data_IF_266413733030
#
_entry.id   IF_266413733030
#
_cell.length_a   1.000
_cell.length_b   1.000
_cell.length_c   1.000
_cell.angle_alpha   90.00
_cell.angle_beta   90.00
_cell.angle_gamma   90.00
#
_symmetry.space_group_name_H-M   'P 1'
#
loop_
_entity.id
_entity.type
_entity.pdbx_description
1 polymer ?
#
# COMPACT_ATOMS: atom_id res chain seq x y z
N UNK A 1 -52.46 29.08 43.49
CA UNK A 1 -51.65 28.94 42.38
C UNK A 1 -50.02 29.14 43.46
N UNK A 2 -49.56 27.06 43.22
CA UNK A 2 -48.31 27.27 43.95
C UNK A 2 -47.70 27.10 42.43
N UNK A 3 -46.56 28.01 42.38
CA UNK A 3 -45.41 28.38 40.97
C UNK A 3 -44.32 27.23 41.92
N UNK A 4 -44.28 26.58 40.86
CA UNK A 4 -42.73 25.44 41.07
C UNK A 4 -42.26 26.38 40.20
N UNK A 5 -41.19 26.78 41.19
CA UNK A 5 -39.69 27.77 40.71
C UNK A 5 -39.51 27.33 38.70
N UNK A 6 -39.34 27.67 38.25
CA UNK A 6 -39.00 27.09 36.44
C UNK A 6 -37.58 27.09 36.76
N UNK A 7 -36.53 27.40 37.72
CA UNK A 7 -35.25 27.30 37.50
C UNK A 7 -34.21 26.71 37.67
N UNK A 8 -34.94 25.67 38.53
CA UNK A 8 -34.64 23.97 39.03
C UNK A 8 -34.76 23.01 37.55
N UNK A 9 -35.70 23.26 37.11
CA UNK A 9 -35.88 21.92 35.59
C UNK A 9 -35.21 22.64 34.67
N UNK A 10 -34.78 23.69 34.27
CA UNK A 10 -34.37 23.82 33.23
C UNK A 10 -32.57 23.91 33.41
N UNK A 11 -32.17 24.22 34.76
CA UNK A 11 -30.46 23.72 34.58
C UNK A 11 -30.49 22.72 34.95
N UNK A 12 -31.44 21.73 35.15
CA UNK A 12 -31.31 20.07 35.61
C UNK A 12 -30.81 19.33 34.28
N UNK A 13 -31.96 19.79 33.46
CA UNK A 13 -31.81 19.60 31.83
C UNK A 13 -31.22 20.12 31.46
N UNK A 14 -30.82 20.99 30.80
CA UNK A 14 -29.16 21.58 30.63
C UNK A 14 -27.70 20.64 31.26
N UNK A 15 -28.31 20.35 32.41
CA UNK A 15 -27.04 19.56 32.95
C UNK A 15 -26.72 18.22 32.41
N UNK A 16 -27.94 17.55 32.29
CA UNK A 16 -28.45 16.38 31.47
C UNK A 16 -27.85 16.50 30.03
N UNK A 17 -28.22 17.23 29.30
CA UNK A 17 -28.06 17.54 28.10
C UNK A 17 -26.17 17.34 27.64
N UNK A 18 -25.59 18.16 28.15
CA UNK A 18 -24.36 18.53 28.42
C UNK A 18 -23.50 17.05 28.82
N UNK A 19 -24.20 16.77 29.52
CA UNK A 19 -23.46 15.32 30.41
C UNK A 19 -23.84 14.50 29.33
N UNK A 20 -24.61 13.87 28.70
CA UNK A 20 -25.37 13.56 27.85
C UNK A 20 -24.45 13.57 26.05
N UNK A 21 -24.34 14.79 25.91
CA UNK A 21 -23.71 15.09 24.62
C UNK A 21 -21.93 14.79 25.39
N UNK A 22 -21.36 14.84 26.30
CA UNK A 22 -20.07 14.77 26.64
C UNK A 22 -19.57 13.31 26.49
N UNK A 23 -21.14 12.40 26.89
CA UNK A 23 -20.79 10.53 26.91
C UNK A 23 -20.99 9.92 25.20
N UNK A 24 -21.52 10.97 25.02
CA UNK A 24 -21.88 10.23 23.33
C UNK A 24 -20.58 11.07 22.93
N UNK A 25 -20.16 12.07 22.95
CA UNK A 25 -18.89 12.62 22.64
C UNK A 25 -17.47 11.96 22.92
N UNK A 26 -17.14 11.20 23.73
CA UNK A 26 -16.12 10.27 24.50
C UNK A 26 -16.89 9.35 23.88
N UNK A 27 -17.80 8.74 23.45
CA UNK A 27 -18.23 7.44 22.97
C UNK A 27 -17.61 6.82 21.55
N UNK A 28 -18.02 8.20 20.56
CA UNK A 28 -17.59 8.62 19.48
C UNK A 28 -16.02 8.57 19.32
N UNK A 29 -15.45 9.50 20.22
CA UNK A 29 -13.88 9.73 20.26
C UNK A 29 -13.30 8.08 20.41
N UNK A 30 -13.60 7.10 21.21
CA UNK A 30 -13.22 5.22 21.40
C UNK A 30 -13.62 4.94 20.17
N UNK A 31 -15.13 4.83 19.67
CA UNK A 31 -15.23 4.38 18.55
C UNK A 31 -14.12 4.70 17.40
N UNK A 32 -13.77 6.05 17.13
CA UNK A 32 -12.73 6.51 16.51
C UNK A 32 -11.66 5.68 16.43
N UNK A 33 -11.15 5.58 18.05
CA UNK A 33 -9.70 5.19 18.62
C UNK A 33 -9.43 3.54 18.08
N UNK A 34 -10.43 3.19 18.02
CA UNK A 34 -10.64 1.31 17.66
C UNK A 34 -10.05 1.31 16.92
N UNK A 35 -10.75 2.40 15.52
CA UNK A 35 -11.06 2.18 14.05
C UNK A 35 -9.67 2.38 13.63
N UNK A 36 -9.06 3.44 14.66
CA UNK A 36 -7.81 4.04 14.44
C UNK A 36 -6.83 2.99 14.76
N UNK A 37 -6.61 2.36 15.54
CA UNK A 37 -5.54 1.60 16.28
C UNK A 37 -4.68 0.87 15.76
N UNK A 38 -5.12 0.31 14.50
CA UNK A 38 -4.06 -0.44 13.66
C UNK A 38 -3.05 0.36 12.77
N UNK A 39 -3.67 1.37 12.36
CA UNK A 39 -2.93 2.88 12.02
C UNK A 39 -2.27 3.44 12.39
N UNK A 40 -2.14 3.82 13.45
CA UNK A 40 -1.66 3.98 15.02
C UNK A 40 -0.41 3.44 15.24
N UNK A 41 -0.36 2.18 15.43
CA UNK A 41 0.57 0.87 15.28
C UNK A 41 1.55 0.86 14.65
N UNK A 42 0.79 0.76 13.39
CA UNK A 42 1.80 0.70 12.11
C UNK A 42 2.84 1.97 12.06
N UNK A 43 1.77 3.36 11.88
CA UNK A 43 2.90 4.80 11.91
C UNK A 43 3.65 4.70 13.01
N UNK A 44 3.84 4.04 14.32
CA UNK A 44 4.31 3.97 15.55
C UNK A 44 5.60 3.16 15.30
N UNK A 45 5.68 1.84 14.24
CA UNK A 45 6.64 1.02 14.23
C UNK A 45 7.33 1.42 12.88
N UNK A 46 7.00 2.60 12.52
CA UNK A 46 7.54 2.46 11.18
C UNK A 46 8.51 3.66 11.70
N UNK A 47 7.93 4.95 12.26
CA UNK A 47 8.74 5.51 12.94
C UNK A 47 9.90 5.28 13.61
N UNK A 48 9.59 4.41 14.49
CA UNK A 48 10.77 3.59 15.50
C UNK A 48 11.46 2.22 14.36
N UNK A 49 11.38 2.34 13.30
CA UNK A 49 12.13 1.64 12.22
C UNK A 49 12.34 0.01 13.00
N UNK A 50 11.18 -0.23 13.15
CA UNK A 50 10.79 -1.56 13.95
C UNK A 50 9.76 -2.17 13.68
N UNK A 51 9.12 -2.06 12.29
CA UNK A 51 8.05 -2.31 11.30
C UNK A 51 8.60 -3.52 10.89
N UNK A 52 7.70 -5.13 11.70
CA UNK A 52 7.81 -6.36 11.76
C UNK A 52 7.15 -6.42 10.51
N UNK A 53 7.31 -7.96 9.73
CA UNK A 53 6.60 -8.37 8.82
C UNK A 53 5.25 -9.03 9.15
N UNK A 54 4.19 -8.77 8.47
CA UNK A 54 2.75 -9.15 8.62
C UNK A 54 3.11 -10.74 9.05
N UNK A 55 2.28 -10.82 10.03
CA UNK A 55 2.12 -12.23 10.53
C UNK A 55 0.94 -12.93 9.32
N UNK A 56 -0.03 -12.79 8.62
CA UNK A 56 -0.57 -13.05 7.76
C UNK A 56 -0.10 -12.63 6.27
N UNK A 57 0.48 -13.93 5.59
CA UNK A 57 0.87 -13.86 4.48
C UNK A 57 0.82 -15.10 3.65
N UNK A 58 1.08 -15.15 2.29
CA UNK A 58 0.22 -16.41 1.09
C UNK A 58 1.65 -16.69 0.69
N UNK A 59 1.84 -17.92 0.45
CA UNK A 59 2.75 -18.32 -0.18
C UNK A 59 2.80 -18.79 -1.84
N UNK A 60 3.86 -17.69 -2.19
CA UNK A 60 3.88 -17.87 -3.56
C UNK A 60 4.24 -18.75 -4.31
N UNK A 61 3.29 -19.09 -5.58
CA UNK A 61 3.66 -19.91 -6.25
C UNK A 61 3.06 -20.17 -7.81
N UNK A 62 3.21 -18.55 -8.31
CA UNK A 62 2.55 -17.94 -9.33
C UNK A 62 3.88 -17.03 -9.54
N UNK A 63 4.69 -16.54 -10.90
CA UNK A 63 5.70 -15.92 -10.92
C UNK A 63 5.31 -15.44 -12.09
N UNK A 64 5.41 -13.83 -11.89
CA UNK A 64 5.31 -13.02 -12.86
C UNK A 64 6.78 -12.63 -13.94
N UNK A 65 6.35 -13.87 -15.09
CA UNK A 65 7.44 -13.91 -16.19
C UNK A 65 7.64 -12.63 -16.87
N UNK A 66 9.10 -12.93 -17.36
CA UNK A 66 9.40 -11.60 -18.64
C UNK A 66 8.48 -10.77 -19.48
N UNK A 67 7.97 -12.56 -19.74
CA UNK A 67 7.36 -12.41 -21.36
C UNK A 67 6.23 -11.52 -20.64
N UNK A 68 5.42 -12.10 -19.64
CA UNK A 68 4.06 -11.70 -19.38
C UNK A 68 4.01 -9.95 -19.06
N UNK A 69 5.15 -9.81 -18.22
CA UNK A 69 5.56 -8.63 -18.17
C UNK A 69 5.73 -7.24 -19.27
N UNK A 70 6.62 -7.94 -20.02
CA UNK A 70 6.49 -7.00 -21.57
C UNK A 70 5.33 -6.63 -22.48
N UNK A 71 4.43 -8.16 -22.42
CA UNK A 71 2.88 -7.69 -23.03
C UNK A 71 2.40 -6.58 -22.50
N UNK A 72 2.27 -6.64 -20.82
CA UNK A 72 1.42 -6.07 -20.22
C UNK A 72 1.86 -4.47 -20.41
N UNK A 73 3.34 -4.00 -20.25
CA UNK A 73 3.89 -3.04 -21.12
C UNK A 73 3.68 -2.24 -22.15
N UNK A 74 3.43 -3.15 -23.18
CA UNK A 74 3.34 -3.02 -24.71
C UNK A 74 1.99 -2.47 -24.50
N UNK A 75 1.17 -3.02 -23.79
CA UNK A 75 -0.58 -3.05 -24.19
C UNK A 75 -0.81 -1.27 -23.23
N UNK A 76 0.12 -1.49 -22.41
CA UNK A 76 0.12 -0.11 -21.18
C UNK A 76 0.36 0.83 -22.20
N UNK A 77 1.52 0.94 -22.74
CA UNK A 77 2.06 1.94 -23.70
C UNK A 77 1.36 2.55 -24.81
N UNK A 78 0.75 1.74 -25.58
CA UNK A 78 -0.10 1.64 -26.58
C UNK A 78 -1.60 2.59 -25.79
N UNK A 79 -1.93 1.93 -24.93
CA UNK A 79 -2.80 2.44 -24.51
C UNK A 79 -2.93 4.55 -24.00
N UNK A 80 -1.66 4.19 -23.13
CA UNK A 80 -1.09 5.88 -22.90
C UNK A 80 -1.13 6.93 -24.25
N UNK A 81 -0.40 6.13 -25.18
CA UNK A 81 -0.08 7.30 -26.33
C UNK A 81 -1.64 7.41 -27.18
N UNK A 82 -2.45 6.37 -27.22
CA UNK A 82 -3.57 6.82 -27.89
C UNK A 82 -4.48 7.69 -27.09
N UNK A 83 -4.49 7.72 -25.44
CA UNK A 83 -4.74 8.73 -24.88
C UNK A 83 -3.95 10.03 -24.65
N UNK A 84 -3.18 10.33 -25.38
CA UNK A 84 -1.83 11.40 -25.18
C UNK A 84 -1.22 11.86 -24.32
N UNK A 85 -1.40 10.89 -23.33
CA UNK A 85 -0.91 10.52 -21.64
C UNK A 85 0.89 10.07 -21.78
N UNK A 86 1.26 9.97 -23.00
CA UNK A 86 2.72 9.55 -23.41
C UNK A 86 3.07 9.99 -24.51
N UNK A 87 4.69 10.11 -24.29
CA UNK A 87 5.51 9.73 -25.49
C UNK A 87 6.42 8.41 -25.24
N UNK A 88 6.56 8.19 -26.12
CA UNK A 88 7.18 7.05 -27.19
C UNK A 88 8.63 6.37 -25.90
N UNK A 89 8.93 7.27 -25.31
CA UNK A 89 9.79 7.38 -24.47
C UNK A 89 9.36 6.12 -23.12
N UNK A 90 7.91 6.01 -22.74
CA UNK A 90 7.38 5.46 -21.76
C UNK A 90 7.86 4.13 -22.30
N UNK A 91 8.02 3.09 -20.87
CA UNK A 91 8.31 1.72 -21.24
C UNK A 91 9.26 1.27 -22.07
N UNK A 92 10.53 2.24 -22.77
CA UNK A 92 11.56 2.17 -23.71
C UNK A 92 12.49 1.26 -22.54
N UNK A 93 12.64 -0.17 -22.30
CA UNK A 93 13.38 -0.79 -21.42
C UNK A 93 15.27 -0.44 -21.58
N UNK A 94 16.00 -0.23 -20.78
CA UNK A 94 17.15 -0.03 -20.97
C UNK A 94 18.10 -1.23 -20.39
N UNK A 95 18.45 -1.77 -21.17
CA UNK A 95 19.70 -2.61 -21.44
C UNK A 95 18.85 -4.39 -20.99
N UNK A 96 18.63 -4.81 -19.72
CA UNK A 96 18.43 -6.08 -19.38
C UNK A 96 17.73 -5.98 -18.12
N UNK A 97 17.34 -4.88 -17.44
CA UNK A 97 17.22 -4.37 -15.90
C UNK A 97 16.04 -5.00 -15.64
N UNK A 98 14.58 -5.29 -16.26
CA UNK A 98 13.39 -5.56 -15.80
C UNK A 98 14.11 -7.03 -15.78
N UNK A 99 14.21 -7.85 -16.73
CA UNK A 99 14.52 -9.12 -16.72
C UNK A 99 15.55 -9.63 -15.21
N UNK A 100 16.33 -9.04 -15.17
CA UNK A 100 17.26 -9.11 -13.86
C UNK A 100 16.53 -8.89 -12.55
N UNK A 101 15.64 -7.77 -12.97
CA UNK A 101 14.56 -7.21 -11.56
C UNK A 101 13.88 -8.95 -11.47
N UNK A 102 13.22 -8.77 -11.91
CA UNK A 102 12.23 -10.07 -11.88
C UNK A 102 13.34 -11.52 -11.71
N UNK A 103 14.49 -12.17 -12.09
CA UNK A 103 14.85 -12.87 -12.02
C UNK A 103 15.82 -13.12 -10.59
N UNK A 104 16.45 -11.91 -10.04
CA UNK A 104 16.15 -11.50 -8.82
C UNK A 104 15.17 -12.05 -7.76
N UNK A 105 14.17 -11.39 -8.06
CA UNK A 105 12.62 -11.89 -7.04
C UNK A 105 12.43 -13.15 -7.14
N UNK A 106 12.12 -13.60 -8.21
CA UNK A 106 11.77 -15.67 -8.14
C UNK A 106 13.46 -16.35 -8.21
N UNK A 107 14.03 -16.42 -7.82
CA UNK A 107 15.93 -16.89 -7.58
C UNK A 107 15.46 -17.95 -6.15
N UNK A 108 16.24 -18.95 -5.96
CA UNK A 108 16.50 -19.76 -5.02
C UNK A 108 17.57 -19.71 -4.04
N UNK A 109 17.42 -20.21 -2.98
CA UNK A 109 19.40 -20.55 -2.49
C UNK A 109 18.57 -21.26 -1.45
N UNK A 110 19.67 -22.31 -1.54
CA UNK A 110 19.49 -23.57 -1.13
C UNK A 110 18.04 -24.18 -1.41
N UNK A 111 17.52 -24.48 -2.40
CA UNK A 111 15.95 -24.74 -2.76
C UNK A 111 15.18 -24.29 -2.05
N UNK A 112 15.10 -23.19 -1.51
CA UNK A 112 14.30 -22.22 -0.82
C UNK A 112 13.74 -20.80 -1.52
N UNK A 113 13.09 -20.69 -1.70
CA UNK A 113 12.98 -19.33 -2.60
C UNK A 113 13.06 -18.38 -2.09
N UNK A 114 14.27 -17.31 -2.12
CA UNK A 114 14.29 -15.74 -1.54
C UNK A 114 13.19 -14.82 -0.70
N UNK A 115 12.07 -15.07 -1.39
CA UNK A 115 11.15 -14.12 -1.17
C UNK A 115 10.10 -15.51 -1.07
N UNK A 116 9.67 -15.78 -0.24
CA UNK A 116 8.64 -17.00 -0.31
C UNK A 116 6.70 -16.88 -0.05
N UNK A 117 6.84 -15.23 -0.08
CA UNK A 117 5.04 -14.96 0.34
C UNK A 117 5.15 -13.61 -1.16
N UNK A 118 3.36 -14.14 -1.53
CA UNK A 118 2.98 -13.23 -2.60
C UNK A 118 3.13 -11.13 -1.90
N UNK A 119 2.94 -10.93 -0.74
CA UNK A 119 3.38 -9.56 -0.47
C UNK A 119 4.66 -9.51 -0.48
N UNK A 120 5.32 -10.21 -0.15
CA UNK A 120 7.13 -9.82 -0.34
C UNK A 120 7.81 -9.98 -1.91
N UNK A 121 7.31 -10.57 -2.73
CA UNK A 121 7.43 -10.22 -4.00
C UNK A 121 6.60 -9.15 -4.69
N UNK A 122 5.75 -9.23 -4.57
CA UNK A 122 4.94 -7.74 -5.06
C UNK A 122 5.32 -6.45 -4.16
N UNK A 123 6.00 -6.35 -3.02
CA UNK A 123 6.85 -5.56 -2.74
C UNK A 123 7.91 -5.30 -3.19
N UNK A 124 8.69 -6.54 -3.19
CA UNK A 124 9.84 -5.83 -4.29
C UNK A 124 9.51 -5.92 -5.65
N UNK A 125 8.60 -5.90 -6.27
CA UNK A 125 8.31 -5.98 -7.42
C UNK A 125 7.87 -4.31 -7.20
N UNK A 126 7.36 -3.72 -6.95
CA UNK A 126 7.00 -2.41 -6.90
C UNK A 126 8.50 -1.54 -6.45
N UNK A 127 9.11 -2.03 -5.43
CA UNK A 127 10.74 -0.94 -4.99
C UNK A 127 11.51 -0.98 -6.17
N UNK A 128 11.71 -2.06 -6.38
CA UNK A 128 12.93 -2.10 -7.46
C UNK A 128 13.15 -1.75 -9.01
N UNK A 129 11.48 -2.03 -9.54
CA UNK A 129 11.04 -1.18 -10.99
C UNK A 129 10.94 0.36 -10.96
N UNK A 130 10.82 0.51 -9.25
CA UNK A 130 10.80 1.77 -9.35
C UNK A 130 12.01 2.49 -8.84
N UNK A 131 12.74 2.19 -8.26
CA UNK A 131 14.02 2.73 -7.82
C UNK A 131 15.77 2.43 -8.65
N UNK A 132 15.10 1.00 -9.29
CA UNK A 132 16.55 1.04 -10.61
C UNK A 132 15.78 1.22 -12.03
N UNK A 133 14.90 2.18 -11.99
CA UNK A 133 15.00 2.34 -13.19
C UNK A 133 15.18 1.61 -14.28
N UNK A 134 14.96 1.07 -14.78
CA UNK A 134 14.94 -0.04 -15.66
C UNK A 134 14.62 0.25 -17.48
N UNK A 135 13.38 1.73 -17.13
CA UNK A 135 13.10 2.19 -18.56
C UNK A 135 13.46 4.03 -17.89
N UNK A 136 13.32 4.22 -19.53
CA UNK A 136 13.82 5.22 -20.15
C UNK A 136 12.90 6.45 -19.06
N UNK A 137 11.63 6.02 -19.17
CA UNK A 137 10.54 6.94 -18.51
C UNK A 137 9.13 5.79 -17.89
N UNK A 138 8.32 6.77 -16.98
CA UNK A 138 7.36 5.87 -16.57
C UNK A 138 7.30 4.83 -15.63
N UNK A 139 8.84 4.66 -14.89
CA UNK A 139 9.28 3.59 -13.76
C UNK A 139 7.87 3.41 -12.86
N UNK A 140 7.65 4.48 -12.23
CA UNK A 140 6.76 4.68 -11.46
C UNK A 140 5.54 4.04 -11.46
N UNK A 141 5.12 4.27 -12.72
CA UNK A 141 3.40 4.02 -13.40
C UNK A 141 3.92 2.49 -13.94
N UNK A 142 4.99 1.89 -14.23
CA UNK A 142 4.90 0.36 -14.78
C UNK A 142 5.31 0.03 -13.18
N UNK A 143 5.84 0.37 -12.36
CA UNK A 143 5.89 -0.60 -11.23
C UNK A 143 4.75 -0.70 -10.66
N UNK A 144 4.35 0.23 -10.42
CA UNK A 144 2.89 0.18 -9.93
C UNK A 144 2.04 -0.83 -11.25
N UNK A 145 1.77 -0.91 -12.09
CA UNK A 145 1.01 -1.53 -13.17
C UNK A 145 1.52 -3.09 -13.37
N UNK A 146 2.75 -3.29 -12.52
CA UNK A 146 3.55 -4.93 -12.39
C UNK A 146 3.08 -5.25 -11.06
N UNK A 147 2.94 -4.43 -10.10
CA UNK A 147 2.85 -4.69 -8.66
C UNK A 147 1.34 -5.08 -9.03
N UNK A 148 0.31 -4.92 -9.46
CA UNK A 148 -1.17 -4.89 -9.59
C UNK A 148 -1.45 -6.14 -10.63
N UNK A 149 -1.06 -6.29 -11.29
CA UNK A 149 -0.69 -7.30 -12.15
C UNK A 149 -0.16 -8.62 -11.55
N UNK A 150 0.86 -8.61 -10.91
CA UNK A 150 1.15 -9.79 -9.82
C UNK A 150 0.50 -10.02 -8.96
N UNK A 151 -0.41 -9.06 -8.03
CA UNK A 151 -1.43 -9.12 -7.48
C UNK A 151 -2.25 -10.30 -7.66
N UNK A 152 -2.91 -10.06 -9.20
CA UNK A 152 -3.70 -9.90 -9.81
C UNK A 152 -4.02 -11.58 -10.39
N UNK A 153 -2.83 -11.74 -10.79
CA UNK A 153 -1.91 -13.31 -11.02
C UNK A 153 -2.34 -14.30 -9.58
N UNK A 154 -2.49 -13.60 -8.94
CA UNK A 154 -2.09 -14.45 -7.52
C UNK A 154 -3.32 -14.24 -6.96
N UNK A 155 -4.63 -13.87 -6.98
CA UNK A 155 -6.21 -13.64 -7.06
C UNK A 155 -5.72 -13.19 -5.27
N UNK A 156 -4.94 -11.78 -5.39
CA UNK A 156 -4.73 -10.89 -4.16
C UNK A 156 -5.67 -9.65 -4.21
N UNK A 157 -5.12 -9.08 -5.32
CA UNK A 157 -5.63 -8.23 -6.06
C UNK A 157 -6.78 -7.47 -5.18
N UNK A 158 -7.98 -8.27 -5.10
CA UNK A 158 -8.83 -7.70 -4.47
C UNK A 158 -9.28 -7.67 -3.16
N UNK A 159 -8.50 -8.05 -2.35
CA UNK A 159 -8.37 -8.75 -1.03
C UNK A 159 -7.24 -7.63 -0.25
N UNK A 160 -6.15 -7.28 -0.80
CA UNK A 160 -5.19 -6.35 -1.02
C UNK A 160 -5.97 -4.96 0.12
N UNK A 161 -6.55 -4.53 -0.27
CA UNK A 161 -7.38 -2.96 0.21
C UNK A 161 -6.35 -2.57 -0.65
N UNK A 162 -5.55 -2.02 -1.44
CA UNK A 162 -4.76 -1.14 -2.25
C UNK A 162 -5.41 -0.35 -2.86
N UNK A 163 -5.76 0.72 -2.87
CA UNK A 163 -6.26 1.59 -4.06
C UNK A 163 -5.66 2.48 -4.84
N UNK A 164 -6.11 2.97 -5.34
CA UNK A 164 -5.37 4.47 -6.61
C UNK A 164 -4.69 5.66 -5.43
N UNK A 165 -5.18 6.18 -4.37
CA UNK A 165 -4.84 7.16 -3.99
C UNK A 165 -3.33 6.85 -3.21
N UNK A 166 -3.73 5.58 -2.74
CA UNK A 166 -2.76 4.61 -1.46
C UNK A 166 -1.75 4.34 -2.49
N UNK A 167 -1.53 3.53 -3.51
CA UNK A 167 -0.80 2.96 -4.32
C UNK A 167 -0.29 4.53 -5.22
N UNK A 168 -0.42 5.50 -5.55
CA UNK A 168 -0.23 6.75 -5.64
C UNK A 168 1.37 7.49 -4.86
N UNK A 169 0.60 7.60 -3.59
CA UNK A 169 1.45 7.38 -2.28
C UNK A 169 2.58 6.74 -2.04
N UNK A 170 2.31 5.21 -2.49
CA UNK A 170 3.33 4.33 -2.11
C UNK A 170 4.12 4.80 -3.21
N UNK A 171 3.77 4.26 -4.69
CA UNK A 171 5.37 4.91 -5.47
C UNK A 171 5.73 6.15 -5.60
N UNK A 172 5.25 7.07 -4.96
CA UNK A 172 5.99 8.36 -4.65
C UNK A 172 6.88 8.49 -3.38
N UNK A 173 6.65 8.03 -1.92
CA UNK A 173 7.09 7.25 -1.24
C UNK A 173 8.46 6.78 -1.46
N UNK A 174 8.70 5.89 -2.12
CA UNK A 174 9.40 4.68 -3.21
C UNK A 174 10.29 5.54 -3.67
N UNK A 175 9.97 6.20 -4.95
CA UNK A 175 10.94 7.07 -5.54
C UNK A 175 11.55 7.86 -4.40
N UNK A 176 10.88 8.72 -3.84
CA UNK A 176 11.73 9.53 -3.02
C UNK A 176 12.69 9.02 -2.03
N UNK A 177 12.28 8.23 -1.46
CA UNK A 177 12.92 6.97 -0.17
C UNK A 177 14.26 7.01 -0.30
N UNK A 178 15.36 7.03 0.28
CA UNK A 178 16.32 6.62 0.86
C UNK A 178 16.88 5.02 0.58
N UNK A 179 17.64 4.66 -0.40
CA UNK A 179 17.91 3.60 -0.68
C UNK A 179 18.28 2.37 0.80
N UNK A 180 18.55 2.47 1.78
CA UNK A 180 18.98 2.59 3.25
C UNK A 180 17.21 2.09 3.66
N UNK A 181 16.67 2.81 3.50
CA UNK A 181 15.38 2.22 4.36
C UNK A 181 14.45 0.91 3.26
N UNK A 182 15.00 0.17 2.25
CA UNK A 182 14.61 -0.18 1.21
C UNK A 182 13.71 -1.70 2.55
N UNK A 183 14.28 -2.09 3.42
CA UNK A 183 13.68 -3.44 4.21
C UNK A 183 12.72 -2.25 4.92
N UNK A 184 12.86 -1.46 5.21
CA UNK A 184 12.06 -1.00 6.31
C UNK A 184 10.23 -0.70 5.19
N UNK A 185 10.21 -0.04 3.64
CA UNK A 185 9.64 0.27 2.58
C UNK A 185 8.88 -1.09 2.44
N UNK A 186 9.82 -2.56 2.22
CA UNK A 186 9.45 -4.05 1.64
C UNK A 186 8.27 -3.97 2.52
N UNK A 187 8.40 -4.02 4.54
CA UNK A 187 7.76 -4.63 5.32
C UNK A 187 6.57 -3.39 5.36
N UNK A 188 6.41 -2.07 5.03
CA UNK A 188 5.51 -1.25 5.15
C UNK A 188 4.13 -1.37 3.47
N UNK A 189 4.76 -1.88 2.66
CA UNK A 189 4.01 -2.36 1.21
C UNK A 189 3.38 -3.84 2.07
N UNK A 190 4.00 -4.58 2.72
CA UNK A 190 3.72 -5.92 2.83
C UNK A 190 2.43 -5.86 3.97
N UNK A 191 2.53 -5.39 4.97
CA UNK A 191 1.52 -4.82 6.31
C UNK A 191 0.01 -3.93 5.39
N UNK A 192 0.96 -3.62 4.20
CA UNK A 192 -0.52 -2.99 3.73
C UNK A 192 -1.75 -4.19 2.82
N UNK A 193 -0.97 -4.88 2.53
CA UNK A 193 -1.72 -5.81 1.54
C UNK A 193 -1.88 -7.03 2.48
N UNK A 194 -1.78 -6.84 4.10
CA UNK A 194 -1.71 -8.21 4.47
C UNK A 194 -2.80 -7.75 5.61
N UNK A 195 -3.42 -6.70 4.88
CA UNK A 195 -4.37 -5.76 6.16
C UNK A 195 -5.73 -6.02 6.25
#
# INVERSE_FOLDING_TARGET
KVGYPKTTLWSVKNKEIRMNQTDADTTLVETIIDRYTKTWSLLLQYDENRLDRPEKTHPSQIALDYDQAKNAIAIFKATLIAREEASELVGMERGQYLQSILDNIHQTFDGQQLYPTIEEKAAHILYFVIKDHPFSDGNKRIGSLLFLLYLDTNGLLAQSGINDNGLVALALLIAESDPRQKDLLIRLIMNLLSS
#
